data_IF_161784511546
#
_entry.id   IF_161784511546
#
_cell.length_a   1.000
_cell.length_b   1.000
_cell.length_c   1.000
_cell.angle_alpha   90.00
_cell.angle_beta   90.00
_cell.angle_gamma   90.00
#
_symmetry.space_group_name_H-M   'P 1'
#
loop_
_entity.id
_entity.type
_entity.pdbx_description
1 polymer ?
#
# COMPACT_ATOMS: atom_id res chain seq x y z
N UNK A 1 -37.03 -60.39 6.93
CA UNK A 1 -36.56 -59.21 6.06
C UNK A 1 -36.34 -58.33 7.20
N UNK A 2 -34.92 -57.97 7.59
CA UNK A 2 -34.28 -56.97 7.68
C UNK A 2 -33.65 -56.02 7.18
N UNK A 3 -34.32 -54.82 6.89
CA UNK A 3 -33.36 -53.95 5.79
C UNK A 3 -32.12 -53.42 6.50
N UNK A 4 -30.77 -53.09 5.62
CA UNK A 4 -29.99 -52.97 5.68
C UNK A 4 -30.06 -51.53 4.88
N UNK A 5 -29.78 -50.69 5.70
CA UNK A 5 -29.48 -49.02 5.37
C UNK A 5 -28.54 -48.62 5.03
N UNK A 6 -27.87 -48.73 3.79
CA UNK A 6 -26.34 -48.15 3.39
C UNK A 6 -26.35 -46.46 3.88
N UNK A 7 -25.70 -46.35 4.66
CA UNK A 7 -24.75 -44.86 4.42
C UNK A 7 -24.23 -44.52 3.92
N UNK A 8 -24.51 -43.50 2.92
CA UNK A 8 -23.47 -42.94 1.86
C UNK A 8 -22.78 -42.05 2.50
N UNK A 9 -21.88 -42.02 2.76
CA UNK A 9 -20.65 -40.99 3.31
C UNK A 9 -20.46 -40.36 2.09
N UNK A 10 -20.91 -39.04 1.38
CA UNK A 10 -20.22 -37.91 0.96
C UNK A 10 -18.85 -37.73 1.60
N UNK A 11 -18.04 -37.95 0.87
CA UNK A 11 -16.53 -37.22 1.14
C UNK A 11 -16.27 -35.45 0.66
N UNK A 12 -17.02 -34.94 1.05
CA UNK A 12 -16.16 -33.16 0.40
C UNK A 12 -14.90 -33.13 0.64
N UNK A 13 -14.20 -33.68 -0.82
CA UNK A 13 -12.68 -33.17 -1.19
C UNK A 13 -12.69 -31.79 -1.46
N UNK A 14 -12.35 -30.99 -0.25
CA UNK A 14 -11.46 -29.75 -0.59
C UNK A 14 -10.93 -29.61 -1.33
N UNK A 15 -10.32 -29.27 -2.70
CA UNK A 15 -10.00 -29.18 -3.65
C UNK A 15 -8.49 -28.07 -3.82
N UNK A 16 -7.44 -28.85 -2.83
CA UNK A 16 -6.48 -27.65 -2.57
C UNK A 16 -6.09 -27.05 -4.35
N UNK A 17 -5.93 -25.89 -4.67
CA UNK A 17 -5.56 -25.23 -5.48
C UNK A 17 -3.99 -25.51 -5.45
N UNK A 18 -3.49 -25.95 -7.08
CA UNK A 18 -2.16 -25.75 -7.00
C UNK A 18 -1.49 -24.60 -7.27
N UNK A 19 -0.21 -24.56 -6.97
CA UNK A 19 0.44 -23.31 -7.36
C UNK A 19 0.58 -22.60 -8.00
N UNK A 20 0.20 -23.07 -9.63
CA UNK A 20 -0.15 -22.32 -10.88
C UNK A 20 -1.91 -21.86 -10.40
N UNK A 21 -2.60 -22.30 -10.06
CA UNK A 21 -3.57 -21.85 -9.73
C UNK A 21 -3.67 -20.72 -8.69
N UNK A 22 -3.05 -20.62 -7.99
CA UNK A 22 -2.57 -19.63 -7.20
C UNK A 22 -1.95 -18.35 -7.39
N UNK A 23 -1.01 -18.74 -8.39
CA UNK A 23 -0.48 -17.51 -9.15
C UNK A 23 -1.50 -16.62 -10.04
N UNK A 24 -1.53 -17.68 -11.47
CA UNK A 24 -3.41 -17.05 -11.56
C UNK A 24 -4.20 -16.39 -10.45
N UNK A 25 -4.64 -16.81 -9.50
CA UNK A 25 -5.87 -15.51 -9.04
C UNK A 25 -4.97 -14.37 -8.39
N UNK A 26 -3.55 -14.59 -7.48
CA UNK A 26 -3.31 -13.64 -7.46
C UNK A 26 -2.89 -12.16 -8.78
N UNK A 27 -2.77 -13.18 -10.04
CA UNK A 27 -2.57 -11.91 -10.75
C UNK A 27 -3.85 -11.38 -11.31
N UNK A 28 -4.64 -11.71 -10.91
CA UNK A 28 -6.66 -11.38 -11.25
C UNK A 28 -7.22 -10.64 -10.15
N UNK A 29 -6.30 -10.77 -8.89
CA UNK A 29 -6.54 -9.89 -7.85
C UNK A 29 -5.83 -8.83 -7.61
N UNK A 30 -6.34 -7.76 -7.13
CA UNK A 30 -5.37 -6.94 -6.10
C UNK A 30 -5.60 -6.71 -4.80
N UNK A 31 -4.40 -7.87 -4.71
CA UNK A 31 -4.40 -8.74 -3.47
C UNK A 31 -3.35 -7.42 -2.20
N UNK A 32 -2.83 -6.98 -2.10
CA UNK A 32 -1.79 -5.71 -1.64
C UNK A 32 -1.76 -4.91 -2.22
N UNK A 33 -1.56 -3.85 -1.16
CA UNK A 33 -1.23 -2.19 -1.47
C UNK A 33 -0.61 -2.28 -3.26
N UNK A 34 -1.06 -1.44 -4.21
CA UNK A 34 -0.63 -0.94 -5.39
C UNK A 34 -0.93 -2.69 -6.30
N UNK A 35 -1.32 -3.70 -6.00
CA UNK A 35 -1.66 -4.28 -6.84
C UNK A 35 -1.09 -6.11 -6.77
N UNK A 36 -1.08 -6.25 -7.82
CA UNK A 36 -0.53 -8.00 -7.41
C UNK A 36 0.83 -7.70 -8.22
N UNK A 37 0.99 -6.90 -8.53
CA UNK A 37 3.37 -6.71 -8.81
C UNK A 37 3.44 -5.24 -7.44
N UNK A 38 2.73 -5.18 -6.80
CA UNK A 38 3.50 -3.79 -5.83
C UNK A 38 3.44 -2.96 -7.21
N UNK A 39 2.89 -2.60 -8.46
CA UNK A 39 3.92 -1.60 -9.17
C UNK A 39 2.26 -0.51 -9.28
N UNK A 40 1.12 -1.16 -8.93
CA UNK A 40 -0.21 0.28 -9.59
C UNK A 40 -0.56 -0.12 -11.02
N UNK A 41 -0.21 -1.33 -11.49
CA UNK A 41 -0.32 -2.07 -12.67
C UNK A 41 -1.34 -3.00 -12.68
N UNK A 42 -2.39 -2.50 -13.12
CA UNK A 42 -3.28 -4.14 -13.97
C UNK A 42 -3.37 -4.22 -15.19
N UNK A 43 -2.66 -5.10 -15.52
CA UNK A 43 -2.18 -5.46 -16.84
C UNK A 43 -2.91 -5.77 -17.59
N UNK A 44 -3.83 -7.22 -17.22
CA UNK A 44 -5.16 -7.47 -18.22
C UNK A 44 -6.53 -6.99 -17.93
N UNK A 45 -6.85 -5.96 -17.11
CA UNK A 45 -8.19 -4.81 -17.03
C UNK A 45 -8.20 -3.48 -17.67
N UNK A 46 -9.34 -3.67 -17.70
CA UNK A 46 -9.80 -2.20 -18.62
C UNK A 46 -11.03 -1.74 -17.72
N UNK A 47 -10.65 -0.78 -16.67
CA UNK A 47 -11.42 -0.34 -15.98
C UNK A 47 -12.07 1.09 -16.39
N UNK A 48 -13.26 1.58 -15.39
CA UNK A 48 -13.70 2.97 -16.01
C UNK A 48 -13.54 4.10 -16.83
N UNK A 49 -13.73 4.25 -17.69
CA UNK A 49 -12.79 6.16 -17.74
C UNK A 49 -13.88 7.14 -17.65
N UNK A 50 -15.18 6.95 -17.43
CA UNK A 50 -15.99 8.34 -17.04
C UNK A 50 -16.99 7.48 -16.14
N UNK A 51 -17.23 8.64 -15.15
CA UNK A 51 -18.04 8.48 -13.53
C UNK A 51 -18.60 9.74 -13.45
N UNK A 52 -18.95 9.76 -12.02
CA UNK A 52 -19.51 10.94 -11.31
C UNK A 52 -19.91 10.10 -9.95
N UNK A 53 -20.51 10.83 -9.12
CA UNK A 53 -21.32 10.71 -7.86
C UNK A 53 -22.42 9.63 -7.49
N UNK A 54 -22.84 9.56 -9.23
CA UNK A 54 -24.40 8.45 -9.43
C UNK A 54 -23.76 7.73 -10.67
N UNK A 55 -23.49 8.25 -11.72
CA UNK A 55 -23.07 7.68 -13.03
C UNK A 55 -22.08 7.01 -12.79
N UNK A 56 -21.94 5.48 -13.36
CA UNK A 56 -21.02 4.11 -13.45
C UNK A 56 -20.80 4.03 -12.43
N UNK A 57 -21.65 3.93 -10.95
CA UNK A 57 -21.21 3.46 -9.94
C UNK A 57 -22.36 2.36 -9.67
N UNK A 58 -21.45 1.09 -9.94
CA UNK A 58 -22.36 0.10 -9.53
C UNK A 58 -22.71 -0.62 -8.04
N UNK A 59 -21.99 -0.09 -6.79
CA UNK A 59 -22.35 0.42 -5.58
C UNK A 59 -21.30 1.18 -5.11
N UNK A 60 -22.50 1.73 -3.98
CA UNK A 60 -21.43 2.69 -2.74
C UNK A 60 -22.24 2.33 -1.04
N UNK A 61 -20.70 1.56 -0.50
CA UNK A 61 -20.74 1.38 0.78
C UNK A 61 -21.03 2.63 1.60
N UNK A 62 -21.50 2.54 2.72
CA UNK A 62 -20.73 3.58 4.23
C UNK A 62 -19.89 2.74 4.59
N UNK A 63 -18.81 3.71 5.32
CA UNK A 63 -17.98 3.25 5.86
C UNK A 63 -17.94 3.82 7.93
N UNK A 64 -18.08 3.49 8.67
CA UNK A 64 -18.01 3.65 10.06
C UNK A 64 -16.39 4.24 10.23
N UNK A 65 -15.86 5.32 11.16
CA UNK A 65 -14.91 6.10 11.09
C UNK A 65 -13.74 6.14 10.48
N UNK A 66 -12.73 6.10 10.31
CA UNK A 66 -11.64 6.93 9.74
C UNK A 66 -10.65 6.12 9.23
N UNK A 67 -10.06 6.01 7.96
CA UNK A 67 -8.68 5.35 7.46
C UNK A 67 -8.64 5.93 5.82
N UNK A 68 -7.31 5.58 5.31
CA UNK A 68 -6.56 5.95 4.32
C UNK A 68 -6.26 4.53 3.64
N UNK A 69 -6.31 3.71 4.24
CA UNK A 69 -5.55 1.83 3.68
C UNK A 69 -6.57 1.67 2.10
N UNK A 70 -6.02 1.54 1.31
CA UNK A 70 -6.15 1.30 -0.04
C UNK A 70 -7.20 -0.06 0.00
N UNK A 71 -8.33 -0.63 -0.32
CA UNK A 71 -8.90 -1.68 -0.31
C UNK A 71 -8.11 -2.87 -0.92
N UNK A 72 -7.92 -3.90 -1.13
CA UNK A 72 -7.39 -5.08 -1.78
C UNK A 72 -8.85 -5.73 -2.15
N UNK A 73 -8.55 -6.50 -2.83
CA UNK A 73 -9.85 -7.53 -3.69
C UNK A 73 -9.34 -8.71 -3.69
N UNK A 74 -9.94 -10.13 -3.67
CA UNK A 74 -9.43 -10.98 -3.23
C UNK A 74 -11.18 -12.18 -4.02
N UNK A 75 -10.73 -12.51 -5.34
CA UNK A 75 -12.10 -13.27 -6.09
C UNK A 75 -13.45 -12.30 -5.93
N UNK A 76 -14.68 -12.52 -4.69
CA UNK A 76 -15.69 -11.93 -4.58
C UNK A 76 -15.49 -11.07 -3.38
N UNK A 77 -14.46 -10.90 -2.57
CA UNK A 77 -14.36 -10.27 -1.36
C UNK A 77 -13.37 -8.80 -1.55
N UNK A 78 -14.14 -7.82 -1.01
CA UNK A 78 -13.27 -6.57 -0.87
C UNK A 78 -12.43 -6.73 1.00
N UNK A 79 -11.71 -6.50 1.06
CA UNK A 79 -11.19 -6.08 2.66
C UNK A 79 -10.86 -4.32 2.71
N UNK A 80 -11.20 -4.35 3.45
CA UNK A 80 -11.06 -2.67 4.22
C UNK A 80 -10.55 -2.50 5.60
N UNK A 81 -9.89 -1.60 6.02
CA UNK A 81 -9.68 -1.52 7.30
C UNK A 81 -9.81 0.04 8.07
N UNK A 82 -10.59 0.26 8.98
CA UNK A 82 -11.13 1.45 9.38
C UNK A 82 -10.92 1.85 10.89
N UNK A 83 -10.77 3.00 11.84
CA UNK A 83 -10.48 3.03 13.06
C UNK A 83 -11.74 3.86 13.57
N UNK A 84 -12.25 3.05 14.47
CA UNK A 84 -13.62 3.84 14.86
C UNK A 84 -13.16 4.65 15.95
N UNK A 85 -13.70 5.85 16.42
CA UNK A 85 -13.71 6.71 17.93
C UNK A 85 -14.96 6.17 18.81
N UNK A 86 -14.76 5.81 20.04
CA UNK A 86 -15.96 4.82 20.46
C UNK A 86 -15.93 6.44 21.81
N UNK A 87 -17.32 6.32 22.41
CA UNK A 87 -18.02 7.11 23.25
C UNK A 87 -17.18 7.03 24.41
N UNK A 88 -16.40 5.50 25.22
CA UNK A 88 -15.66 5.54 26.32
C UNK A 88 -14.25 6.50 26.00
N UNK A 89 -14.06 7.00 27.40
CA UNK A 89 -13.06 8.46 27.30
C UNK A 89 -12.15 7.88 28.36
N UNK A 90 -10.78 7.69 27.73
CA UNK A 90 -9.60 7.03 28.98
C UNK A 90 -9.28 7.91 30.33
N UNK A 91 -9.16 7.34 31.12
CA UNK A 91 -9.32 7.95 32.31
C UNK A 91 -7.78 8.70 32.81
N UNK A 92 -6.73 7.98 32.06
CA UNK A 92 -5.49 8.42 32.00
C UNK A 92 -5.52 8.73 30.61
N UNK A 93 -5.37 9.86 29.58
CA UNK A 93 -4.58 9.65 28.21
C UNK A 93 -3.45 9.92 27.96
N UNK A 94 -3.20 8.83 27.25
CA UNK A 94 -1.40 9.24 26.99
C UNK A 94 -0.89 10.95 26.79
N UNK A 95 0.41 10.77 27.61
CA UNK A 95 1.20 12.49 27.76
C UNK A 95 2.08 12.17 26.07
N UNK A 96 1.70 12.64 25.15
CA UNK A 96 2.11 13.10 24.10
C UNK A 96 3.76 13.35 24.74
N UNK A 97 5.19 13.09 23.64
CA UNK A 97 6.07 12.99 24.12
C UNK A 97 7.02 14.54 23.60
N UNK A 98 7.53 14.97 23.92
CA UNK A 98 7.98 16.59 24.38
C UNK A 98 8.37 16.95 23.26
N UNK A 99 8.63 16.14 21.81
CA UNK A 99 9.03 16.48 20.43
C UNK A 99 8.20 16.66 19.45
N UNK A 100 6.87 15.95 20.07
CA UNK A 100 5.42 16.04 19.18
C UNK A 100 4.91 16.80 18.91
N UNK A 101 4.18 16.94 17.40
CA UNK A 101 3.27 18.38 17.26
C UNK A 101 2.04 17.60 17.09
N UNK A 102 1.64 16.49 17.43
CA UNK A 102 0.28 16.36 17.82
C UNK A 102 -0.39 15.64 19.11
N UNK A 103 -1.69 15.44 19.32
CA UNK A 103 -2.22 14.69 20.39
C UNK A 103 -2.39 13.36 20.35
N UNK A 104 -2.24 12.30 21.34
CA UNK A 104 -2.93 11.49 21.48
C UNK A 104 -4.37 11.83 21.73
N UNK A 105 -5.36 10.60 21.27
CA UNK A 105 -6.70 10.95 21.30
C UNK A 105 -7.27 11.12 22.61
N UNK A 106 -8.00 11.41 23.08
CA UNK A 106 -8.66 11.03 24.68
C UNK A 106 -9.90 9.77 24.29
N UNK A 107 -10.36 9.39 23.32
CA UNK A 107 -11.08 8.20 23.51
C UNK A 107 -10.35 7.30 22.63
N UNK A 108 -11.18 5.73 23.35
CA UNK A 108 -10.90 4.70 22.92
C UNK A 108 -11.48 4.32 21.14
N UNK A 109 -10.61 3.94 20.45
CA UNK A 109 -10.61 3.94 19.00
C UNK A 109 -10.70 1.91 18.94
N UNK A 110 -11.89 1.00 18.14
CA UNK A 110 -11.96 0.15 17.52
C UNK A 110 -10.82 0.51 16.33
N UNK A 111 -10.65 -1.26 15.90
CA UNK A 111 -9.65 -0.90 14.89
C UNK A 111 -10.21 -2.14 14.35
N UNK A 112 -11.04 -1.88 13.20
CA UNK A 112 -11.76 -3.03 12.56
C UNK A 112 -11.05 -3.45 10.40
N UNK A 113 -11.63 -4.30 10.74
CA UNK A 113 -11.31 -4.93 9.53
C UNK A 113 -13.17 -5.28 8.91
N UNK A 114 -13.00 -4.81 7.77
CA UNK A 114 -14.53 -5.15 7.11
C UNK A 114 -13.98 -6.04 5.71
N UNK A 115 -14.60 -6.59 5.88
CA UNK A 115 -15.19 -7.45 4.11
C UNK A 115 -16.50 -7.18 4.14
N UNK A 116 -16.41 -6.85 2.28
CA UNK A 116 -17.77 -6.38 1.59
C UNK A 116 -17.56 -7.69 0.62
N UNK A 117 -19.15 -8.12 0.15
CA UNK A 117 -18.89 -8.55 -0.98
C UNK A 117 -18.82 -7.78 -2.44
N UNK A 118 -17.89 -8.36 -3.43
CA UNK A 118 -17.35 -7.08 -4.25
C UNK A 118 -19.15 -7.02 -5.16
N UNK A 119 -19.44 -7.99 -5.53
CA UNK A 119 -20.80 -7.76 -6.59
C UNK A 119 -21.85 -6.60 -6.17
N UNK A 120 -22.00 -6.96 -5.10
CA UNK A 120 -22.96 -5.68 -3.92
C UNK A 120 -22.87 -4.64 -3.41
N UNK A 121 -21.52 -5.15 -2.54
CA UNK A 121 -21.00 -3.86 -2.01
C UNK A 121 -21.52 -4.11 -0.44
N UNK A 122 -22.50 -5.11 -0.24
CA UNK A 122 -23.15 -5.80 1.65
C UNK A 122 -21.94 -6.07 2.08
N UNK A 123 -21.75 -5.52 3.93
CA UNK A 123 -20.85 -6.03 4.31
C UNK A 123 -21.08 -7.92 4.64
N UNK A 124 -19.59 -8.91 4.42
CA UNK A 124 -19.92 -9.81 4.89
C UNK A 124 -19.96 -9.84 6.39
N UNK A 125 -18.96 -9.63 6.34
CA UNK A 125 -18.21 -9.61 8.12
C UNK A 125 -17.41 -8.17 8.30
N UNK A 126 -17.48 -7.89 9.74
CA UNK A 126 -16.71 -7.10 10.30
C UNK A 126 -15.78 -7.68 11.41
N UNK A 127 -14.94 -7.28 11.74
CA UNK A 127 -13.94 -7.83 13.00
C UNK A 127 -13.57 -6.79 13.78
N UNK A 128 -13.26 -6.19 14.94
CA UNK A 128 -12.73 -5.18 15.66
C UNK A 128 -11.61 -6.38 16.46
N UNK A 129 -10.39 -6.16 15.48
CA UNK A 129 -8.99 -6.45 16.17
C UNK A 129 -8.80 -6.30 17.85
N UNK A 130 -8.51 -4.90 17.75
CA UNK A 130 -8.71 -4.61 19.44
C UNK A 130 -9.57 -3.05 19.41
N UNK A 131 -9.76 -2.31 20.71
CA UNK A 131 -10.27 -1.28 20.87
C UNK A 131 -9.15 -0.87 22.13
N UNK A 132 -8.36 0.26 22.00
CA UNK A 132 -7.20 1.03 22.35
C UNK A 132 -7.54 2.44 21.81
N UNK A 133 -6.52 3.28 22.82
CA UNK A 133 -6.23 4.41 23.15
C UNK A 133 -5.06 4.69 22.55
N UNK A 134 -4.49 5.19 21.21
CA UNK A 134 -3.23 5.55 20.98
C UNK A 134 -2.13 6.18 21.63
N UNK A 135 -1.34 6.07 21.80
CA UNK A 135 -0.42 6.31 22.46
C UNK A 135 0.39 7.55 21.86
N UNK A 136 0.36 7.64 20.97
CA UNK A 136 0.54 8.74 19.78
C UNK A 136 -0.73 9.23 19.09
N UNK A 137 -0.35 10.61 18.80
CA UNK A 137 -1.80 11.53 17.82
C UNK A 137 -1.12 11.22 16.60
N UNK A 138 -1.92 11.92 15.48
CA UNK A 138 -1.54 11.88 14.07
C UNK A 138 -1.39 13.06 13.28
N UNK A 139 -1.28 12.87 12.39
CA UNK A 139 -1.09 13.93 11.31
C UNK A 139 -2.33 14.39 10.39
N UNK A 140 -2.88 15.85 10.65
CA UNK A 140 -4.07 15.86 10.42
C UNK A 140 -4.55 15.21 9.06
N UNK A 141 -3.72 14.32 8.29
CA UNK A 141 -3.73 13.95 6.37
C UNK A 141 -3.72 12.86 6.70
N UNK A 142 -3.14 11.83 8.14
CA UNK A 142 -3.01 10.38 8.50
C UNK A 142 -4.52 10.14 9.16
N UNK A 143 -4.00 8.88 9.28
CA UNK A 143 -5.50 8.42 10.34
C UNK A 143 -4.34 6.85 11.10
N UNK A 144 -5.64 6.50 11.84
CA UNK A 144 -4.67 5.04 12.69
C UNK A 144 -5.11 3.48 11.99
N UNK A 145 -6.13 4.03 10.44
CA UNK A 145 -5.68 3.36 9.51
C UNK A 145 -5.41 3.08 8.06
N UNK A 146 -4.71 3.60 8.14
CA UNK A 146 -3.74 4.48 6.88
C UNK A 146 -2.87 3.03 6.14
N UNK A 147 -2.36 2.28 6.87
CA UNK A 147 -1.59 0.84 6.09
C UNK A 147 -2.75 0.25 5.56
N UNK A 148 -3.02 -0.80 4.36
CA UNK A 148 -3.30 -1.14 3.26
C UNK A 148 -3.06 -2.68 4.10
N UNK A 149 -4.09 -3.72 4.05
CA UNK A 149 -3.87 -4.93 4.67
C UNK A 149 -3.47 -6.05 3.15
N UNK A 150 -2.94 -6.88 3.18
CA UNK A 150 -2.52 -8.30 2.30
C UNK A 150 -3.05 -9.51 2.18
N UNK A 151 -3.26 -10.43 1.29
CA UNK A 151 -3.23 -11.43 1.51
C UNK A 151 -2.67 -12.52 0.73
N UNK A 152 -2.67 -13.62 1.28
CA UNK A 152 -1.48 -14.53 0.25
C UNK A 152 -3.10 -15.70 -0.82
N UNK A 153 -4.10 -14.93 -0.50
CA UNK A 153 -5.27 -15.76 -0.63
C UNK A 153 -5.83 -17.03 0.34
N UNK A 154 -5.02 -17.32 0.90
CA UNK A 154 -5.52 -17.95 2.23
C UNK A 154 -5.81 -17.34 3.49
N UNK A 155 -4.60 -15.98 3.75
CA UNK A 155 -4.84 -15.48 5.10
C UNK A 155 -4.54 -13.95 4.96
N UNK A 156 -5.31 -13.43 5.84
CA UNK A 156 -5.62 -11.55 5.18
C UNK A 156 -4.61 -11.56 6.89
N UNK A 157 -3.80 -10.68 6.71
CA UNK A 157 -2.68 -10.10 7.18
C UNK A 157 -2.78 -8.33 7.22
N UNK A 158 -3.13 -7.63 8.47
CA UNK A 158 -3.24 -7.12 8.86
C UNK A 158 -2.70 -5.99 10.09
N UNK A 159 -1.83 -4.95 9.68
CA UNK A 159 -1.27 -4.05 10.69
C UNK A 159 -1.97 -2.94 10.62
N UNK A 160 -2.10 -2.17 12.04
CA UNK A 160 -2.84 -0.98 12.72
C UNK A 160 -1.27 -0.22 13.49
N UNK A 161 -0.12 -1.09 13.04
CA UNK A 161 0.89 -0.32 13.92
C UNK A 161 1.27 -0.71 15.15
N UNK A 162 1.30 0.29 15.99
CA UNK A 162 1.39 -0.29 17.93
C UNK A 162 0.22 -0.65 18.23
N UNK A 163 -1.07 -0.64 17.44
CA UNK A 163 -1.95 -1.55 17.60
C UNK A 163 -2.23 -3.19 17.17
N UNK A 164 -0.98 -3.30 16.73
CA UNK A 164 -0.62 -5.00 16.73
C UNK A 164 -0.76 -5.48 14.97
N UNK A 165 -0.35 -6.23 14.89
CA UNK A 165 -0.33 -7.46 13.68
C UNK A 165 -1.57 -8.50 13.57
N UNK A 166 -2.19 -8.85 12.68
CA UNK A 166 -3.46 -9.74 12.98
C UNK A 166 -3.23 -10.63 11.87
N UNK A 167 -3.67 -11.67 11.66
CA UNK A 167 -3.97 -12.82 10.44
C UNK A 167 -4.90 -13.48 10.74
N UNK A 168 -5.97 -13.21 9.67
CA UNK A 168 -7.50 -13.88 9.98
C UNK A 168 -7.25 -15.07 8.74
N UNK A 169 -8.06 -16.19 8.54
CA UNK A 169 -8.87 -16.50 7.22
C UNK A 169 -9.55 -15.97 6.36
N UNK A 170 -9.84 -15.58 5.26
CA UNK A 170 -10.50 -14.96 4.82
C UNK A 170 -11.84 -14.98 4.78
N UNK A 171 -12.31 -15.43 5.81
CA UNK A 171 -13.46 -16.25 6.45
C UNK A 171 -13.90 -14.90 8.01
N UNK A 172 -12.37 -14.33 8.36
CA UNK A 172 -12.49 -13.62 9.43
C UNK A 172 -12.06 -14.08 10.75
N UNK A 173 -11.93 -15.32 10.98
CA UNK A 173 -11.81 -15.69 11.99
C UNK A 173 -10.06 -15.65 12.14
N UNK A 174 -9.44 -14.77 13.65
CA UNK A 174 -8.26 -15.28 14.03
C UNK A 174 -7.43 -16.16 13.75
N UNK A 175 -6.21 -15.93 13.35
CA UNK A 175 -6.08 -17.12 13.33
C UNK A 175 -4.38 -16.77 14.14
N UNK A 176 -3.62 -15.82 14.01
CA UNK A 176 -2.85 -15.31 15.08
C UNK A 176 -2.51 -13.68 15.69
N UNK A 177 -2.06 -13.28 16.59
CA UNK A 177 -1.60 -12.15 16.41
C UNK A 177 -0.35 -11.74 16.80
N UNK A 178 0.33 -10.73 16.70
CA UNK A 178 1.73 -10.04 17.15
C UNK A 178 1.30 -8.64 17.48
N UNK A 179 2.16 -8.40 18.87
CA UNK A 179 2.13 -7.05 18.86
C UNK A 179 3.93 -6.57 19.06
N UNK A 180 4.27 -5.23 18.05
CA UNK A 180 5.61 -5.26 17.88
C UNK A 180 6.19 -4.34 18.88
N UNK A 181 5.33 -3.47 19.72
CA UNK A 181 5.66 -2.29 20.33
C UNK A 181 4.84 -1.23 20.09
N UNK A 182 5.22 -0.14 20.76
CA UNK A 182 4.72 0.91 20.32
C UNK A 182 6.23 1.53 19.13
N UNK A 183 5.04 2.06 18.17
CA UNK A 183 6.23 3.18 17.28
C UNK A 183 5.88 4.46 17.49
N UNK A 184 7.59 5.55 18.07
CA UNK A 184 7.38 7.05 18.06
C UNK A 184 8.01 7.59 16.87
N UNK A 185 6.54 7.66 16.18
CA UNK A 185 6.71 7.84 14.65
C UNK A 185 7.14 9.92 15.11
N UNK A 186 8.20 10.28 13.95
CA UNK A 186 8.51 11.48 14.07
C UNK A 186 7.13 12.80 14.06
N UNK A 187 7.24 13.50 15.20
CA UNK A 187 6.59 14.62 15.41
C UNK A 187 4.95 14.39 16.08
N UNK A 188 5.04 12.80 16.42
CA UNK A 188 3.72 12.12 16.49
C UNK A 188 2.59 12.18 15.06
N UNK A 189 3.36 11.74 13.99
CA UNK A 189 2.39 12.04 12.52
C UNK A 189 1.66 10.85 12.07
N UNK A 190 1.97 9.28 13.13
CA UNK A 190 0.93 8.42 12.89
C UNK A 190 2.15 7.59 12.13
N UNK A 191 1.06 6.46 11.89
CA UNK A 191 1.86 5.35 11.04
C UNK A 191 1.20 4.77 9.87
N UNK A 192 1.53 4.49 9.31
CA UNK A 192 1.20 3.57 7.47
C UNK A 192 1.49 2.94 6.82
N UNK A 193 2.98 2.21 7.14
CA UNK A 193 3.57 1.17 6.34
C UNK A 193 2.82 -0.24 6.02
N UNK A 194 2.56 -0.78 4.82
CA UNK A 194 1.28 -1.77 4.88
C UNK A 194 2.36 -3.06 5.09
N UNK A 195 1.79 -4.05 4.99
CA UNK A 195 2.48 -5.37 5.63
C UNK A 195 2.62 -5.81 3.92
N UNK A 196 3.83 -6.74 3.95
CA UNK A 196 4.00 -7.19 2.29
C UNK A 196 4.03 -8.70 2.44
N UNK A 197 3.58 -9.36 1.16
CA UNK A 197 4.03 -10.70 1.68
C UNK A 197 4.87 -11.79 0.94
N UNK A 198 5.61 -12.03 0.35
CA UNK A 198 6.63 -13.14 -0.24
C UNK A 198 6.72 -14.81 -0.03
N UNK A 199 6.21 -15.91 -0.65
CA UNK A 199 6.40 -16.93 -0.20
C UNK A 199 5.64 -17.18 1.11
N UNK A 200 6.38 -18.15 2.17
CA UNK A 200 5.65 -18.03 3.79
C UNK A 200 6.13 -16.89 4.52
N UNK A 201 6.84 -15.45 4.05
CA UNK A 201 7.52 -14.44 5.05
C UNK A 201 6.21 -13.51 4.87
N UNK A 202 5.94 -12.73 6.17
CA UNK A 202 5.50 -11.56 6.15
C UNK A 202 6.38 -10.62 6.88
N UNK A 203 6.70 -9.51 6.21
CA UNK A 203 7.36 -8.67 6.15
C UNK A 203 6.74 -6.97 7.15
N UNK A 204 7.31 -6.66 8.14
CA UNK A 204 6.85 -5.47 8.32
C UNK A 204 8.42 -4.57 8.77
N UNK A 205 7.91 -3.11 8.17
CA UNK A 205 8.93 -2.19 8.30
C UNK A 205 8.24 -1.27 9.63
N UNK A 206 9.23 -1.35 10.69
CA UNK A 206 8.97 -0.54 11.68
C UNK A 206 10.06 0.49 11.84
N UNK A 207 10.15 1.46 10.60
CA UNK A 207 10.93 3.05 11.01
C UNK A 207 10.38 3.86 11.58
N UNK A 208 11.03 4.49 12.74
CA UNK A 208 10.43 4.88 13.67
C UNK A 208 11.89 5.62 14.35
N UNK A 209 11.27 6.74 15.16
CA UNK A 209 12.43 7.83 16.12
C UNK A 209 13.00 7.08 17.49
N UNK A 210 13.16 5.59 17.50
CA UNK A 210 13.34 5.03 18.76
C UNK A 210 14.30 3.77 17.91
N UNK A 211 14.89 2.41 18.10
CA UNK A 211 15.59 1.49 17.49
C UNK A 211 14.59 1.24 16.29
N UNK A 212 14.36 1.46 15.16
CA UNK A 212 14.26 0.93 13.89
C UNK A 212 14.43 -0.45 13.47
N UNK A 213 13.44 -1.38 12.89
CA UNK A 213 13.74 -2.46 12.57
C UNK A 213 12.99 -2.97 11.51
N UNK A 214 13.50 -3.99 10.37
CA UNK A 214 12.41 -5.13 10.18
C UNK A 214 12.22 -6.04 10.67
N UNK A 215 10.71 -6.90 11.01
CA UNK A 215 10.57 -7.85 11.14
C UNK A 215 10.16 -8.70 10.06
N UNK A 216 10.42 -9.80 10.01
CA UNK A 216 9.94 -10.76 9.04
C UNK A 216 9.46 -11.96 9.68
N UNK A 217 8.05 -12.11 9.59
CA UNK A 217 7.66 -13.27 10.34
C UNK A 217 7.02 -14.52 9.22
N UNK A 218 7.23 -15.66 9.99
CA UNK A 218 5.72 -16.90 9.69
C UNK A 218 4.38 -16.53 9.04
N UNK A 219 4.10 -16.55 8.03
CA UNK A 219 2.69 -16.67 7.55
C UNK A 219 2.09 -17.03 8.14
N UNK A 220 2.03 -18.93 8.75
CA UNK A 220 1.41 -19.41 9.40
C UNK A 220 1.63 -19.24 10.56
N UNK A 221 2.14 -18.70 11.35
CA UNK A 221 1.91 -18.79 12.98
C UNK A 221 2.44 -17.48 13.43
N UNK A 222 2.77 -16.36 12.25
CA UNK A 222 3.49 -15.23 13.31
C UNK A 222 4.67 -15.03 13.84
N UNK A 223 5.42 -16.12 14.14
CA UNK A 223 6.58 -16.37 14.97
C UNK A 223 7.52 -15.68 14.30
N UNK A 224 8.66 -14.80 14.78
CA UNK A 224 9.37 -13.54 14.04
C UNK A 224 10.44 -15.09 13.43
N UNK A 225 10.88 -15.08 12.10
CA UNK A 225 11.79 -15.98 11.12
C UNK A 225 13.16 -14.77 11.68
N UNK A 226 13.26 -13.89 11.24
CA UNK A 226 14.28 -12.45 11.81
C UNK A 226 13.94 -11.31 12.13
N UNK A 227 15.23 -10.52 12.60
CA UNK A 227 14.61 -8.87 12.86
C UNK A 227 15.92 -8.82 12.62
N UNK A 228 16.06 -7.27 11.68
CA UNK A 228 17.11 -6.87 11.46
C UNK A 228 16.63 -5.28 11.79
N UNK A 229 18.04 -4.78 12.67
CA UNK A 229 17.76 -3.59 13.32
C UNK A 229 18.33 -2.77 12.23
N UNK A 230 17.87 -1.30 11.80
CA UNK A 230 17.89 -0.31 10.94
C UNK A 230 18.88 0.99 11.35
N UNK A 231 19.58 1.37 10.99
CA UNK A 231 19.99 2.51 11.79
C UNK A 231 19.41 3.87 10.40
N UNK A 232 17.84 3.67 10.77
CA UNK A 232 17.20 4.78 9.93
C UNK A 232 15.92 5.32 10.80
N UNK A 233 15.67 6.80 11.02
CA UNK A 233 14.71 7.25 11.24
C UNK A 233 13.60 7.31 10.76
N UNK A 234 12.23 8.01 11.08
CA UNK A 234 10.64 7.49 10.87
C UNK A 234 11.07 7.65 9.49
N UNK A 235 10.30 6.56 8.63
CA UNK A 235 9.83 6.78 7.10
C UNK A 235 8.85 5.99 7.24
N UNK A 236 7.66 5.88 5.97
CA UNK A 236 6.21 5.44 6.03
C UNK A 236 6.33 4.50 4.38
N UNK A 237 7.47 4.21 4.01
CA UNK A 237 7.76 3.42 2.85
C UNK A 237 7.21 1.98 2.94
N UNK A 238 6.27 1.43 2.19
CA UNK A 238 5.85 0.05 2.18
C UNK A 238 7.40 -0.53 1.11
N UNK A 239 7.39 -1.50 1.87
CA UNK A 239 8.35 -2.61 1.31
C UNK A 239 8.60 -2.77 -0.35
N UNK A 240 9.07 -3.01 -1.45
CA UNK A 240 8.65 -4.01 -2.35
C UNK A 240 9.80 -5.06 -2.27
N UNK A 241 9.20 -5.93 -2.45
CA UNK A 241 10.33 -7.64 -2.70
C UNK A 241 10.55 -7.98 -4.15
N UNK A 242 11.95 -8.84 -4.13
CA UNK A 242 11.72 -8.89 -5.69
C UNK A 242 12.75 -10.44 -5.89
N UNK A 243 12.41 -11.05 -6.66
CA UNK A 243 13.37 -12.05 -6.97
C UNK A 243 14.13 -11.97 -8.08
N UNK A 244 15.70 -11.82 -8.34
CA UNK A 244 16.77 -11.43 -9.16
C UNK A 244 17.57 -12.15 -8.98
N UNK A 245 18.10 -12.74 -10.29
CA UNK A 245 19.28 -13.80 -10.26
C UNK A 245 19.04 -15.02 -9.06
N UNK A 246 18.19 -15.37 -8.54
CA UNK A 246 18.23 -16.58 -7.55
C UNK A 246 18.38 -15.56 -6.55
N UNK A 247 18.36 -14.27 -6.11
CA UNK A 247 18.33 -13.95 -4.96
C UNK A 247 17.06 -13.00 -4.98
N UNK A 248 15.78 -13.39 -3.37
CA UNK A 248 15.25 -12.90 -3.29
C UNK A 248 15.57 -11.45 -2.59
N UNK A 249 15.46 -10.15 -2.84
CA UNK A 249 15.55 -9.40 -2.23
C UNK A 249 14.58 -8.40 -1.99
N UNK A 250 14.22 -7.81 -0.62
CA UNK A 250 13.70 -6.64 0.39
C UNK A 250 14.41 -5.27 0.32
N UNK A 251 13.42 -4.19 -0.56
CA UNK A 251 14.06 -3.40 -0.97
C UNK A 251 12.94 -2.22 -0.13
N UNK A 252 13.62 -1.19 0.58
CA UNK A 252 13.06 -0.64 1.33
C UNK A 252 14.02 1.04 1.40
N UNK A 253 12.59 1.79 1.09
CA UNK A 253 13.19 3.45 1.02
C UNK A 253 12.97 4.32 2.23
N UNK A 254 14.56 4.52 2.56
CA UNK A 254 14.37 5.47 4.27
C UNK A 254 14.51 6.57 4.02
N UNK A 255 14.65 7.48 4.37
CA UNK A 255 14.88 9.09 4.58
C UNK A 255 15.93 9.18 4.67
N UNK A 256 17.20 8.39 5.34
CA UNK A 256 18.63 8.33 4.85
C UNK A 256 19.57 7.90 3.92
N UNK A 257 18.98 6.31 4.00
CA UNK A 257 19.28 5.69 2.66
C UNK A 257 18.00 4.64 2.36
N UNK A 258 17.91 4.42 0.88
CA UNK A 258 17.20 2.99 0.14
C UNK A 258 18.58 1.46 0.56
N UNK A 259 17.65 0.68 0.98
CA UNK A 259 19.19 -0.30 1.41
C UNK A 259 17.90 -1.93 0.80
N UNK A 260 18.53 -2.87 -0.18
CA UNK A 260 18.29 -3.69 -0.09
C UNK A 260 18.68 -4.87 0.87
N UNK A 261 17.93 -5.79 1.32
CA UNK A 261 18.32 -6.84 2.33
C UNK A 261 18.37 -8.21 1.19
N UNK A 262 18.96 -9.08 1.82
CA UNK A 262 18.62 -10.72 1.21
C UNK A 262 17.44 -11.60 2.09
N UNK A 263 16.36 -11.33 1.68
CA UNK A 263 15.05 -11.62 2.28
C UNK A 263 15.40 -12.90 3.50
N UNK A 264 16.30 -13.55 2.92
CA UNK A 264 16.79 -14.83 3.59
C UNK A 264 16.80 -14.72 5.31
N UNK A 265 18.09 -13.94 4.99
CA UNK A 265 19.14 -13.60 5.86
C UNK A 265 18.76 -12.50 6.52
N UNK A 266 18.67 -11.62 6.21
CA UNK A 266 18.58 -10.32 6.74
C UNK A 266 19.50 -9.60 6.62
N UNK A 267 20.43 -10.31 5.48
CA UNK A 267 21.65 -9.14 5.58
C UNK A 267 21.69 -7.85 3.93
N UNK A 268 22.09 -7.04 4.36
CA UNK A 268 21.94 -6.02 3.43
C UNK A 268 22.89 -6.48 2.69
N UNK A 269 22.38 -6.03 1.45
CA UNK A 269 22.97 -6.90 0.26
C UNK A 269 23.68 -5.59 -0.82
N UNK A 270 23.19 -4.21 -0.65
CA UNK A 270 23.67 -2.64 -1.27
C UNK A 270 22.54 -1.66 -0.57
N UNK A 271 23.48 -0.62 -0.60
CA UNK A 271 23.09 0.27 0.20
C UNK A 271 22.63 2.15 -0.67
N UNK A 272 21.88 2.49 -0.87
CA UNK A 272 22.12 3.95 -1.36
C UNK A 272 21.58 5.48 -0.92
N UNK A 273 22.67 6.41 -0.15
CA UNK A 273 22.11 7.43 0.26
C UNK A 273 21.58 8.55 -0.49
N UNK A 274 21.75 10.11 0.18
CA UNK A 274 20.93 11.07 -1.11
C UNK A 274 19.83 11.05 -1.04
N UNK A 275 18.85 10.32 -0.31
CA UNK A 275 17.10 10.46 -0.57
C UNK A 275 17.23 11.79 0.63
N UNK A 276 15.80 12.53 0.93
CA UNK A 276 15.04 13.63 1.45
C UNK A 276 14.84 13.05 2.17
N UNK A 277 14.21 13.72 3.24
CA UNK A 277 13.61 13.86 4.81
C UNK A 277 12.71 13.41 4.52
N UNK A 278 11.85 12.13 5.20
CA UNK A 278 10.63 11.66 5.08
C UNK A 278 10.55 11.01 4.05
N UNK A 279 10.91 10.18 3.87
CA UNK A 279 10.66 9.07 2.60
C UNK A 279 9.29 8.18 2.90
N UNK A 280 8.47 8.58 1.88
CA UNK A 280 7.37 7.81 1.68
C UNK A 280 7.22 7.16 0.74
N UNK A 281 6.87 7.67 -0.41
CA UNK A 281 7.44 7.25 -1.81
C UNK A 281 8.00 5.34 -1.93
N UNK A 282 6.86 4.31 -2.01
CA UNK A 282 7.50 3.07 -2.30
C UNK A 282 8.10 2.94 -3.42
N UNK A 283 9.57 2.21 -3.42
CA UNK A 283 10.13 0.96 -4.46
C UNK A 283 9.32 0.85 -5.96
N UNK A 284 9.67 1.35 -6.75
CA UNK A 284 9.23 0.35 -8.22
C UNK A 284 10.02 -0.31 -8.58
N UNK A 285 9.77 -1.72 -9.23
CA UNK A 285 10.97 -2.47 -9.61
C UNK A 285 10.84 -2.95 -11.09
N UNK A 286 11.41 -2.72 -12.10
CA UNK A 286 11.07 -3.22 -13.38
C UNK A 286 12.69 -3.76 -14.17
N UNK A 287 12.74 -4.13 -14.91
CA UNK A 287 13.92 -4.80 -16.20
C UNK A 287 14.90 -4.76 -15.35
N UNK A 288 15.33 -5.60 -14.14
CA UNK A 288 16.26 -5.45 -13.41
C UNK A 288 16.90 -4.69 -12.47
N UNK A 289 16.25 -3.68 -12.66
CA UNK A 289 16.31 -1.92 -11.99
C UNK A 289 15.49 -1.95 -10.49
N UNK A 290 15.40 -1.27 -9.88
CA UNK A 290 14.41 -0.03 -8.52
C UNK A 290 14.55 0.84 -8.77
N UNK A 291 13.69 1.71 -8.60
CA UNK A 291 13.66 3.25 -8.61
C UNK A 291 12.80 3.84 -7.47
N UNK A 292 13.64 4.23 -6.62
CA UNK A 292 13.49 4.97 -5.28
C UNK A 292 13.14 6.50 -5.31
N UNK A 293 12.20 6.99 -4.67
CA UNK A 293 11.96 8.49 -4.58
C UNK A 293 11.69 9.00 -3.65
N UNK A 294 11.99 10.31 -3.51
CA UNK A 294 11.58 10.83 -2.18
C UNK A 294 11.96 12.45 -2.54
N UNK A 295 10.82 13.70 -1.81
CA UNK A 295 10.42 14.56 -2.41
C UNK A 295 10.28 16.11 -0.91
N UNK A 296 10.28 15.68 -0.28
CA UNK A 296 9.94 16.28 0.96
C UNK A 296 11.08 17.29 1.42
N UNK A 297 10.79 18.58 1.14
CA UNK A 297 12.18 19.55 0.71
C UNK A 297 13.02 19.42 0.03
N UNK A 298 13.20 18.76 -0.66
CA UNK A 298 14.29 18.68 -1.46
C UNK A 298 13.61 17.92 -2.87
N UNK A 299 14.63 16.94 -3.89
CA UNK A 299 14.32 16.00 -5.14
C UNK A 299 15.15 14.75 -5.01
N UNK A 300 14.81 14.13 -5.33
CA UNK A 300 15.74 12.99 -5.15
C UNK A 300 15.14 11.18 -5.83
N UNK A 301 15.23 11.16 -7.24
CA UNK A 301 15.17 10.07 -7.70
C UNK A 301 16.32 9.03 -8.35
N UNK A 302 16.25 7.91 -8.19
CA UNK A 302 17.01 6.80 -8.63
C UNK A 302 17.16 5.78 -9.22
N UNK A 303 17.43 5.32 -9.97
CA UNK A 303 17.19 3.98 -10.82
C UNK A 303 19.10 3.18 -10.45
N UNK A 304 18.53 2.26 -9.29
CA UNK A 304 19.91 1.15 -9.29
C UNK A 304 19.48 0.04 -9.78
N UNK A 305 20.11 -0.51 -10.33
CA UNK A 305 20.58 -2.74 -10.62
C UNK A 305 20.27 -3.45 -9.61
N UNK A 306 19.64 -4.13 -9.59
CA UNK A 306 19.21 -5.24 -8.67
C UNK A 306 20.26 -6.09 -8.72
N UNK A 307 21.39 -6.26 -9.61
CA UNK A 307 23.00 -6.71 -9.49
C UNK A 307 23.94 -5.89 -8.05
N UNK A 308 23.63 -4.66 -7.92
CA UNK A 308 23.85 -3.49 -7.23
C UNK A 308 24.99 -4.90 -5.92
N UNK A 309 25.97 -3.80 -5.33
CA UNK A 309 25.88 -4.68 -3.96
C UNK A 309 26.85 -3.51 -3.49
N UNK A 310 27.33 -3.88 -2.04
CA UNK A 310 28.02 -2.78 -1.39
C UNK A 310 27.21 -1.07 -0.92
N UNK A 311 28.19 0.02 -0.52
CA UNK A 311 27.15 1.19 -0.38
C UNK A 311 27.30 1.80 -1.92
N UNK A 312 26.31 2.28 -2.53
CA UNK A 312 25.98 3.25 -3.69
C UNK A 312 26.70 4.46 -3.51
N UNK A 313 26.68 4.98 -2.27
CA UNK A 313 26.39 6.96 -1.81
C UNK A 313 27.41 7.09 -2.34
N UNK A 314 27.15 8.31 -3.36
CA UNK A 314 28.15 9.09 -3.73
C UNK A 314 28.65 8.35 -5.01
N UNK A 315 28.52 7.38 -5.31
CA UNK A 315 29.11 6.80 -6.57
C UNK A 315 28.61 6.96 -8.06
N UNK A 316 29.29 6.54 -8.87
CA UNK A 316 28.62 6.66 -10.58
C UNK A 316 27.83 5.13 -10.35
N UNK A 317 27.53 3.98 -9.92
CA UNK A 317 27.11 3.15 -10.13
C UNK A 317 25.29 2.95 -10.17
N UNK A 318 24.80 3.97 -9.71
CA UNK A 318 23.17 4.19 -10.11
C UNK A 318 23.18 4.87 -11.96
N UNK A 319 21.95 3.90 -12.43
CA UNK A 319 21.97 3.83 -13.83
C UNK A 319 22.03 5.69 -14.05
N UNK A 320 20.94 6.27 -13.30
CA UNK A 320 20.59 7.53 -13.80
C UNK A 320 20.43 8.01 -12.03
N UNK A 321 20.30 9.55 -11.65
CA UNK A 321 20.12 10.31 -10.79
C UNK A 321 19.36 11.54 -11.19
N UNK A 322 18.20 11.69 -10.72
CA UNK A 322 16.62 12.65 -10.58
C UNK A 322 16.72 13.68 -9.69
N UNK A 323 16.95 14.45 -9.74
CA UNK A 323 17.28 16.02 -8.72
C UNK A 323 15.98 17.20 -9.05
N UNK A 324 14.71 16.58 -9.24
CA UNK A 324 13.98 17.82 -9.66
C UNK A 324 12.44 17.16 -10.02
N UNK A 325 11.98 17.56 -8.99
CA UNK A 325 9.83 17.23 -9.43
C UNK A 325 9.80 16.32 -8.52
N UNK A 326 10.19 15.08 -7.55
CA UNK A 326 10.25 14.19 -7.15
C UNK A 326 9.07 14.20 -6.22
N UNK A 327 8.42 12.96 -5.85
CA UNK A 327 7.39 13.24 -5.61
C UNK A 327 7.66 12.80 -3.00
N UNK A 328 6.64 13.42 -3.14
CA UNK A 328 6.62 13.50 -1.46
C UNK A 328 5.21 12.11 -1.36
N UNK A 329 4.02 12.14 -1.39
CA UNK A 329 3.44 11.23 -0.79
C UNK A 329 3.07 9.95 -1.61
N UNK A 330 2.97 10.25 -3.06
CA UNK A 330 2.07 9.70 -4.08
C UNK A 330 3.58 8.61 -4.58
N UNK A 331 3.37 7.11 -4.62
CA UNK A 331 4.24 6.43 -5.58
C UNK A 331 4.27 6.69 -6.53
N UNK A 332 6.01 6.68 -7.40
CA UNK A 332 5.49 6.79 -8.79
C UNK A 332 4.75 5.44 -9.28
N UNK A 333 4.86 6.04 -10.86
CA UNK A 333 4.12 4.61 -11.60
C UNK A 333 5.20 4.54 -12.93
N UNK A 334 5.16 2.70 -13.46
CA UNK A 334 5.92 2.83 -14.74
C UNK A 334 4.41 2.32 -15.48
N UNK A 335 4.60 2.63 -15.96
CA UNK A 335 4.36 2.03 -17.75
C UNK A 335 4.63 1.98 -18.82
N UNK A 336 5.19 0.94 -19.51
CA UNK A 336 6.23 0.57 -20.69
C UNK A 336 7.00 0.93 -19.69
N UNK A 337 7.94 1.88 -21.06
CA UNK A 337 8.88 2.63 -20.59
C UNK A 337 9.02 4.06 -20.29
N UNK A 338 7.72 4.40 -19.71
CA UNK A 338 7.51 5.45 -19.46
C UNK A 338 7.35 5.97 -17.60
N UNK A 339 7.99 6.72 -16.90
CA UNK A 339 8.62 6.48 -15.82
C UNK A 339 7.28 7.90 -15.10
N UNK A 340 6.24 7.52 -14.80
CA UNK A 340 5.39 8.78 -14.11
C UNK A 340 5.50 9.21 -12.62
N UNK A 341 5.41 10.48 -12.76
CA UNK A 341 5.51 10.96 -10.83
C UNK A 341 4.35 12.31 -10.91
N UNK A 342 4.35 13.11 -9.39
CA UNK A 342 4.15 14.08 -9.21
C UNK A 342 4.92 14.45 -8.39
N UNK A 343 5.02 16.11 -8.65
CA UNK A 343 5.97 16.79 -7.80
C UNK A 343 5.73 17.31 -5.81
N UNK A 344 6.28 16.67 -5.21
CA UNK A 344 5.46 16.97 -3.94
C UNK A 344 4.29 15.99 -4.13
N UNK A 345 3.02 16.87 -3.84
CA UNK A 345 1.93 16.42 -3.40
C UNK A 345 1.49 17.31 -4.61
N UNK A 346 1.93 17.73 -5.25
CA UNK A 346 1.37 18.70 -6.04
C UNK A 346 0.95 18.44 -7.33
N UNK A 347 0.06 18.89 -8.36
CA UNK A 347 -1.09 18.19 -9.88
C UNK A 347 0.17 18.19 -11.16
N UNK A 348 1.54 19.10 -10.42
CA UNK A 348 3.05 18.67 -11.59
C UNK A 348 3.25 17.93 -11.95
N UNK A 349 3.33 16.98 -13.52
CA UNK A 349 3.87 15.58 -13.45
C UNK A 349 4.67 15.96 -14.16
N UNK A 350 5.58 14.90 -14.08
CA UNK A 350 6.89 14.37 -14.72
C UNK A 350 6.76 13.25 -15.01
N UNK A 351 7.37 13.37 -16.73
CA UNK A 351 7.44 11.55 -17.33
C UNK A 351 8.91 11.69 -17.65
N UNK A 352 9.52 10.39 -17.35
CA UNK A 352 11.24 10.22 -17.71
C UNK A 352 10.93 8.79 -18.10
N UNK A 353 11.82 8.92 -19.56
CA UNK A 353 11.90 7.49 -20.19
C UNK A 353 13.21 6.53 -18.81
N UNK A 354 12.28 5.23 -18.79
CA UNK A 354 12.90 4.54 -17.41
C UNK A 354 14.23 4.24 -17.87
N UNK A 355 14.96 3.63 -18.64
CA UNK A 355 16.20 3.55 -18.89
C UNK A 355 17.27 4.75 -19.12
N UNK A 356 16.82 5.73 -19.51
CA UNK A 356 17.88 6.89 -19.73
C UNK A 356 17.55 8.20 -18.48
N UNK A 357 16.49 8.33 -17.88
CA UNK A 357 15.98 9.10 -16.64
C UNK A 357 15.93 10.63 -17.10
N UNK A 358 15.66 10.65 -18.51
CA UNK A 358 15.55 11.66 -19.45
C UNK A 358 13.65 12.00 -19.36
N UNK A 359 13.69 13.74 -19.69
CA UNK A 359 12.41 13.83 -19.75
C UNK A 359 11.44 13.18 -21.29
N UNK A 360 10.92 12.51 -21.34
CA UNK A 360 9.61 12.07 -22.23
C UNK A 360 8.95 13.72 -22.99
N UNK A 361 8.44 14.53 -21.62
CA UNK A 361 7.70 15.49 -21.87
C UNK A 361 8.18 16.58 -20.71
N UNK A 362 7.90 17.53 -21.83
CA UNK A 362 7.95 18.81 -20.65
C UNK A 362 7.11 18.54 -19.47
N UNK A 363 7.78 18.74 -18.14
CA UNK A 363 6.82 18.99 -16.87
C UNK A 363 5.45 20.10 -17.12
N UNK A 364 4.20 19.12 -16.72
CA UNK A 364 2.92 20.07 -16.98
C UNK A 364 2.52 19.62 -15.70
N UNK A 365 1.17 20.80 -15.76
CA UNK A 365 -0.01 20.47 -14.84
C UNK A 365 -0.96 19.28 -15.47
N UNK A 366 -1.35 18.88 -14.49
CA UNK A 366 -2.29 17.85 -14.23
C UNK A 366 -3.90 18.94 -14.28
N UNK A 367 -4.76 18.87 -15.47
CA UNK A 367 -5.92 20.58 -14.92
C UNK A 367 -6.80 19.48 -13.78
N UNK A 368 -7.52 20.31 -13.47
CA UNK A 368 -8.87 19.95 -11.95
C UNK A 368 -8.18 18.97 -11.25
N UNK A 369 -6.85 18.67 -11.01
CA UNK A 369 -6.09 18.08 -9.23
C UNK A 369 -5.02 19.04 -8.48
N UNK A 370 -5.47 19.60 -7.66
CA UNK A 370 -5.34 20.07 -6.43
C UNK A 370 -3.86 19.37 -5.74
N UNK A 371 -3.77 18.45 -4.32
CA UNK A 371 -3.17 17.57 -3.95
C UNK A 371 -3.38 16.39 -3.79
N UNK A 372 -2.35 15.76 -4.12
CA UNK A 372 -2.62 14.17 -4.71
C UNK A 372 -1.94 13.52 -3.03
N UNK A 373 -2.40 12.56 -3.02
CA UNK A 373 -1.96 11.44 -1.50
C UNK A 373 -2.33 9.90 -2.58
N UNK A 374 -3.32 9.70 -2.78
CA UNK A 374 -3.32 8.73 -4.03
C UNK A 374 -2.04 8.21 -4.63
N UNK A 375 -1.77 7.02 -4.98
CA UNK A 375 -0.68 6.40 -6.06
C UNK A 375 -1.51 6.36 -7.00
N UNK A 376 -0.87 6.98 -8.41
CA UNK A 376 -1.54 6.09 -9.58
C UNK A 376 -1.96 4.93 -9.88
N UNK A 377 -2.69 4.90 -10.40
CA UNK A 377 -3.22 3.31 -10.93
C UNK A 377 -2.96 3.28 -12.62
N UNK A 378 -2.71 2.15 -13.08
CA UNK A 378 -2.41 1.95 -14.64
C UNK A 378 -2.76 0.67 -15.05
N UNK A 379 -4.20 0.94 -16.43
CA UNK A 379 -4.48 -0.66 -16.96
C UNK A 379 -4.80 0.63 -18.34
N UNK A 380 -4.76 -0.81 -19.46
CA UNK A 380 -5.31 -0.72 -20.70
C UNK A 380 -4.99 0.32 -21.67
N UNK A 381 -3.76 1.00 -21.75
CA UNK A 381 -2.80 2.10 -22.09
C UNK A 381 -3.34 3.33 -21.29
N UNK A 382 -4.09 3.00 -20.18
CA UNK A 382 -4.83 4.29 -18.88
C UNK A 382 -3.78 4.80 -17.78
N UNK A 383 -3.57 6.20 -17.60
CA UNK A 383 -3.21 5.94 -15.99
C UNK A 383 -4.61 7.14 -15.21
N UNK A 384 -4.12 6.76 -14.29
CA UNK A 384 -5.39 7.12 -13.56
C UNK A 384 -4.85 8.05 -11.92
N UNK A 385 -5.26 9.39 -12.26
CA UNK A 385 -4.31 10.38 -10.90
C UNK A 385 -5.48 11.10 -10.15
N UNK A 386 -5.74 10.43 -9.59
CA UNK A 386 -6.63 10.85 -8.31
C UNK A 386 -5.92 11.85 -6.58
N UNK A 387 -6.84 13.22 -6.59
CA UNK A 387 -6.44 13.85 -5.55
C UNK A 387 -7.24 13.99 -4.67
N UNK A 388 -6.79 14.71 -3.59
CA UNK A 388 -7.32 14.64 -2.50
C UNK A 388 -9.04 15.00 -1.74
N UNK A 389 -9.57 15.91 -3.30
CA UNK A 389 -10.94 16.28 -3.30
C UNK A 389 -12.10 15.52 -3.95
N UNK A 390 -11.09 14.11 -4.36
CA UNK A 390 -12.09 13.68 -4.99
C UNK A 390 -12.04 13.22 -6.46
N UNK A 391 -11.35 14.66 -7.11
CA UNK A 391 -11.16 14.42 -8.68
C UNK A 391 -10.22 13.26 -9.26
N UNK A 392 -10.54 12.82 -10.09
CA UNK A 392 -9.47 11.35 -10.70
C UNK A 392 -9.52 12.26 -12.34
N UNK A 393 -8.36 12.09 -12.83
CA UNK A 393 -8.49 12.52 -14.38
C UNK A 393 -7.48 11.25 -15.00
N UNK A 394 -8.43 11.10 -16.23
CA UNK A 394 -7.58 9.68 -16.62
C UNK A 394 -7.16 10.21 -17.57
N UNK A 395 -5.66 9.72 -17.73
CA UNK A 395 -4.83 9.82 -19.29
C UNK A 395 -4.67 9.04 -20.36
N UNK A 396 -4.23 9.85 -20.98
CA UNK A 396 -3.70 8.71 -22.34
C UNK A 396 -2.02 8.08 -21.88
N UNK A 397 -1.70 7.04 -21.99
CA UNK A 397 -0.50 6.58 -21.90
C UNK A 397 0.23 7.22 -23.59
N UNK A 398 1.20 7.43 -23.72
CA UNK A 398 2.22 7.89 -24.70
C UNK A 398 3.15 8.94 -24.15
N UNK A 399 4.14 9.52 -25.64
CA UNK A 399 4.52 10.96 -25.66
C UNK A 399 4.45 12.29 -25.44
N UNK A 400 3.12 12.09 -24.66
CA UNK A 400 2.16 13.85 -24.75
C UNK A 400 1.47 13.42 -23.32
N UNK A 401 1.11 14.66 -22.61
CA UNK A 401 -0.21 14.47 -22.19
C UNK A 401 -1.37 14.78 -22.67
N UNK A 402 -2.01 13.85 -22.46
CA UNK A 402 -3.23 13.89 -22.94
C UNK A 402 -4.33 13.23 -22.05
N UNK A 403 -5.10 14.01 -21.62
CA UNK A 403 -6.42 13.76 -20.48
C UNK A 403 -7.49 13.37 -21.14
N UNK A 404 -7.98 12.06 -21.00
CA UNK A 404 -9.32 11.77 -21.75
C UNK A 404 -10.57 11.38 -21.15
N UNK A 405 -10.32 11.73 -19.70
CA UNK A 405 -11.61 12.11 -18.61
C UNK A 405 -10.71 12.68 -17.44
N UNK A 406 -11.93 13.17 -16.82
CA UNK A 406 -12.33 14.22 -15.43
C UNK A 406 -13.47 13.35 -14.51
N UNK A 407 -13.05 12.87 -13.64
CA UNK A 407 -13.74 12.35 -13.03
C UNK A 407 -14.38 13.14 -11.73
N UNK A 408 -15.56 13.23 -11.05
CA UNK A 408 -15.45 13.70 -9.63
C UNK A 408 -16.55 12.85 -8.54
N UNK A 409 -15.81 12.40 -7.43
CA UNK A 409 -16.79 11.76 -6.58
C UNK A 409 -16.86 13.02 -5.61
N UNK A 410 -17.70 13.38 -4.76
CA UNK A 410 -18.77 14.38 -3.39
C UNK A 410 -17.86 13.75 -2.23
N UNK A 411 -16.82 13.37 -1.91
CA UNK A 411 -15.91 13.40 -0.95
C UNK A 411 -13.97 13.27 -1.34
N UNK A 412 -13.77 13.08 0.20
CA UNK A 412 -12.08 13.33 -0.03
C UNK A 412 -11.55 11.89 -0.52
N UNK A 413 -10.39 11.82 -0.69
CA UNK A 413 -9.75 10.35 -1.29
C UNK A 413 -8.58 10.41 -0.87
N UNK A 414 -7.97 10.10 0.26
CA UNK A 414 -6.21 9.85 0.37
C UNK A 414 -6.00 8.18 -0.31
N UNK A 415 -6.88 7.41 -0.48
CA UNK A 415 -6.86 5.80 -1.15
C UNK A 415 -5.96 5.87 -1.95
N UNK A 416 -5.13 4.88 -2.49
CA UNK A 416 -5.09 4.68 -4.06
C UNK A 416 -6.12 3.99 -4.82
N UNK A 417 -6.48 4.14 -5.70
CA UNK A 417 -7.54 3.09 -6.70
C UNK A 417 -7.39 1.75 -6.73
N UNK A 418 -7.93 1.03 -6.55
CA UNK A 418 -7.60 -0.83 -6.81
C UNK A 418 -8.67 -1.20 -7.45
N UNK A 419 -7.79 -2.07 -9.17
CA UNK A 419 -8.83 -2.29 -10.19
C UNK A 419 -8.58 -3.66 -10.02
N UNK A 420 -9.78 -4.18 -10.60
CA UNK A 420 -10.04 -5.97 -10.95
C UNK A 420 -10.95 -5.91 -12.33
N UNK A 421 -10.50 -6.31 -13.43
CA UNK A 421 -11.41 -6.90 -14.37
C UNK A 421 -11.74 -5.29 -15.09
N UNK A 422 -12.96 -5.22 -15.19
CA UNK A 422 -13.55 -3.78 -15.57
C UNK A 422 -14.16 -2.85 -14.37
N UNK A 423 -13.53 -3.12 -13.43
CA UNK A 423 -14.14 -2.47 -11.74
C UNK A 423 -12.79 -1.70 -10.90
N UNK A 424 -13.36 -0.88 -10.96
CA UNK A 424 -12.59 0.22 -10.41
C UNK A 424 -12.89 1.01 -8.83
N UNK A 425 -12.27 0.12 -7.14
CA UNK A 425 -12.42 0.44 -6.04
C UNK A 425 -11.69 1.74 -5.76
N UNK A 426 -12.89 2.88 -5.02
CA UNK A 426 -12.32 4.15 -4.77
C UNK A 426 -12.84 3.52 -3.24
N UNK A 427 -12.26 4.38 -2.62
CA UNK A 427 -11.97 4.28 -0.98
C UNK A 427 -12.66 6.13 -0.73
N UNK A 428 -13.40 6.70 -0.17
CA UNK A 428 -13.48 7.50 -0.08
C UNK A 428 -13.51 7.76 1.80
N UNK A 429 -13.85 8.95 2.69
CA UNK A 429 -13.71 8.90 3.75
C UNK A 429 -14.78 8.15 4.48
N UNK A 430 -15.81 8.55 4.11
CA UNK A 430 -17.40 7.50 4.63
C UNK A 430 -17.63 6.47 3.76
N UNK A 431 -17.28 6.57 2.30
CA UNK A 431 -17.64 5.03 1.26
C UNK A 431 -16.92 4.52 0.56
N UNK A 432 -16.89 3.52 0.72
CA UNK A 432 -16.40 2.38 -0.27
C UNK A 432 -17.15 2.47 -1.71
N UNK A 433 -16.26 2.80 -2.64
CA UNK A 433 -16.98 3.32 -4.24
C UNK A 433 -16.47 1.99 -5.21
N UNK A 434 -17.60 0.89 -5.63
CA UNK A 434 -17.29 0.49 -6.79
C UNK A 434 -17.60 1.03 -8.63
N UNK A 435 -17.01 1.34 -9.01
CA UNK A 435 -16.94 1.76 -10.08
C UNK A 435 -16.73 0.94 -11.17
N UNK A 436 -17.95 0.88 -12.73
CA UNK A 436 -18.34 0.07 -13.43
C UNK A 436 -18.99 0.56 -14.45
N UNK A 437 -18.34 0.49 -15.57
CA UNK A 437 -18.82 1.33 -16.88
C UNK A 437 -20.02 0.50 -17.41
#
# INVERSE_FOLDING_TARGET
MKRLGSILSVLLLAQIASADDRAAARHESWHQWRGPQANGVAQDSDPPTRWDATANIRWKAAIDGEGSATPIIWGDQVFLLTAIETDRVARNPPVPDERAKTRPPGNYLQYVVLCFDRATGEEKWRRVSCEDVPHEGWHRTNTFASASPTTDGERLYVSFGSRGIYCYDLAGKLQWQRDLGDMRTRYGWGEATSPVVHGDSLIINWDHEDQSFIAVLDTASGKTKWKQDRDEPTSWATPVVVEHDGRTQLIVNGTTRVRSYDLSTGDIIWQCGGQTVNAIPSPLVADGFVFCMSGYRGSAAYAISLDATGDLTDTDQPRWVHRQGTPYVPSPILYGSQLYFTARNASVLSCLDVETGKPVFNTQRLPGLGNIYASPVAAAERIYFTDRDGTTVVLKHGPKLEVIATNKLDEPIDASPAIVGNQMFLRGVQHLYCIEE
#
